data_IF_368672545917
#
_entry.id   IF_368672545917
#
_cell.length_a   1.000
_cell.length_b   1.000
_cell.length_c   1.000
_cell.angle_alpha   90.00
_cell.angle_beta   90.00
_cell.angle_gamma   90.00
#
_symmetry.space_group_name_H-M   'P 1'
#
loop_
_entity.id
_entity.type
_entity.pdbx_description
1 polymer ?
#
# COMPACT_ATOMS: atom_id res chain seq x y z
N UNK A 1 -34.64 29.47 2.46
CA UNK A 1 -34.05 30.20 3.51
C UNK A 1 -34.21 28.80 4.50
N UNK A 2 -33.36 27.85 4.18
CA UNK A 2 -33.23 26.40 4.90
C UNK A 2 -31.38 26.51 5.10
N UNK A 3 -30.84 26.00 6.75
CA UNK A 3 -29.90 25.24 6.63
C UNK A 3 -28.73 25.63 5.78
N UNK A 4 -28.25 26.80 6.56
CA UNK A 4 -26.65 27.40 6.58
C UNK A 4 -25.92 25.97 7.43
N UNK A 5 -25.28 24.91 6.18
CA UNK A 5 -24.50 23.74 7.85
C UNK A 5 -23.08 24.30 7.22
N UNK A 6 -22.34 25.33 8.18
CA UNK A 6 -20.73 25.42 8.12
C UNK A 6 -20.19 24.42 8.22
N UNK A 7 -19.55 23.57 7.54
CA UNK A 7 -18.48 22.59 8.13
C UNK A 7 -17.33 23.70 8.74
N UNK A 8 -17.62 23.81 9.29
CA UNK A 8 -15.86 24.28 10.31
C UNK A 8 -15.04 23.24 10.99
N UNK A 9 -14.07 23.53 10.21
CA UNK A 9 -12.32 23.25 10.70
C UNK A 9 -12.44 22.04 11.77
N UNK A 10 -11.51 20.65 11.03
CA UNK A 10 -10.24 20.30 12.20
C UNK A 10 -9.29 19.49 11.11
N UNK A 11 -8.09 20.67 10.78
CA UNK A 11 -7.35 19.75 10.60
C UNK A 11 -6.41 19.08 11.80
N UNK A 12 -4.91 17.93 11.39
CA UNK A 12 -3.95 17.04 11.64
C UNK A 12 -4.93 16.02 13.00
N UNK A 13 -4.48 15.14 12.51
CA UNK A 13 -3.72 14.00 13.41
C UNK A 13 -2.66 14.20 13.61
N UNK A 14 -2.44 15.56 14.61
CA UNK A 14 -0.68 15.66 15.20
C UNK A 14 -1.04 13.92 15.96
N UNK A 15 -0.25 13.23 15.82
CA UNK A 15 0.06 11.92 16.15
C UNK A 15 1.20 12.36 17.64
N UNK A 16 0.60 13.25 18.45
CA UNK A 16 1.01 13.53 19.87
C UNK A 16 0.00 12.21 20.24
N UNK A 17 1.64 11.47 20.99
CA UNK A 17 1.14 10.13 21.81
C UNK A 17 -0.54 10.59 22.59
N UNK A 18 -1.25 9.62 23.45
CA UNK A 18 -2.18 9.38 24.34
C UNK A 18 -1.92 8.95 25.15
N UNK A 19 -0.31 9.36 25.93
CA UNK A 19 0.19 9.47 27.32
C UNK A 19 -1.16 10.22 28.47
N UNK A 20 -2.05 9.00 28.47
CA UNK A 20 -3.13 9.18 29.66
C UNK A 20 -3.12 8.81 30.47
N UNK A 21 -2.12 9.05 31.53
CA UNK A 21 -2.46 8.22 32.56
C UNK A 21 -2.92 8.87 33.48
N UNK A 22 -4.26 7.63 33.96
CA UNK A 22 -4.92 7.16 35.31
C UNK A 22 -4.26 8.10 36.59
N UNK A 23 -4.50 9.48 36.98
CA UNK A 23 -3.99 9.70 37.92
C UNK A 23 -5.27 8.56 38.84
N UNK A 24 -4.72 8.08 39.77
CA UNK A 24 -5.44 7.20 41.25
C UNK A 24 -4.18 6.99 42.21
N UNK A 25 -3.83 8.26 42.71
CA UNK A 25 -2.96 8.07 44.41
C UNK A 25 -4.15 7.77 45.18
N UNK A 26 -3.34 7.59 46.51
CA UNK A 26 -2.91 6.25 46.95
C UNK A 26 -3.71 5.70 48.17
N UNK A 27 -3.85 4.47 48.70
CA UNK A 27 -4.15 3.34 49.35
C UNK A 27 -3.41 2.10 49.67
N UNK A 28 -2.58 1.80 50.08
CA UNK A 28 -1.81 0.81 51.06
C UNK A 28 -1.97 1.02 52.54
N UNK A 29 -2.29 -0.47 53.29
CA UNK A 29 -1.77 -1.98 52.89
C UNK A 29 -2.53 -2.55 54.16
N UNK A 30 -3.04 -3.53 53.48
CA UNK A 30 -2.94 -4.66 54.54
C UNK A 30 -3.11 -6.20 53.85
N UNK A 31 -2.27 -7.12 53.60
CA UNK A 31 -2.51 -8.28 54.24
C UNK A 31 -2.68 -9.92 53.31
N UNK A 32 -2.54 -10.43 53.44
CA UNK A 32 -2.66 -12.34 53.93
C UNK A 32 -3.11 -12.93 52.41
N UNK A 33 -1.87 -13.48 52.32
CA UNK A 33 -1.60 -14.88 52.30
C UNK A 33 -2.89 -15.64 52.10
N UNK A 34 -3.28 -16.84 50.93
CA UNK A 34 -4.11 -18.02 51.05
C UNK A 34 -3.48 -18.87 50.17
N UNK A 35 -2.37 -19.97 50.20
CA UNK A 35 -2.18 -20.86 49.59
C UNK A 35 -3.44 -22.34 49.44
N UNK A 36 -4.13 -22.52 48.34
CA UNK A 36 -3.99 -24.23 48.13
C UNK A 36 -4.43 -24.49 46.59
N UNK A 37 -3.81 -25.19 45.99
CA UNK A 37 -3.14 -26.74 45.68
C UNK A 37 -4.61 -27.53 44.69
N UNK A 38 -4.12 -27.89 43.86
CA UNK A 38 -4.71 -29.20 42.65
C UNK A 38 -6.31 -29.22 43.02
N UNK A 39 -6.09 -29.47 41.36
CA UNK A 39 -7.22 -30.94 41.17
C UNK A 39 -6.95 -30.69 39.77
N UNK A 40 -6.69 -32.07 38.83
CA UNK A 40 -6.20 -32.76 37.78
C UNK A 40 -7.26 -33.73 37.47
N UNK A 41 -7.50 -33.62 35.71
CA UNK A 41 -8.36 -35.22 35.55
C UNK A 41 -9.27 -34.20 34.22
N UNK A 42 -9.41 -34.65 33.47
CA UNK A 42 -9.20 -35.66 32.24
C UNK A 42 -9.59 -35.16 30.68
N UNK A 43 -8.75 -35.75 29.84
CA UNK A 43 -9.26 -36.19 28.52
C UNK A 43 -11.04 -35.70 28.10
N UNK A 44 -10.65 -35.12 26.44
CA UNK A 44 -10.31 -35.92 25.51
C UNK A 44 -10.48 -35.12 24.10
N UNK A 45 -10.43 -35.39 22.79
CA UNK A 45 -10.02 -34.30 21.84
C UNK A 45 -11.35 -34.75 20.75
N UNK A 46 -11.59 -33.49 20.47
CA UNK A 46 -12.98 -32.61 19.79
C UNK A 46 -12.09 -32.61 18.04
N UNK A 47 -11.97 -33.24 17.05
CA UNK A 47 -11.03 -32.93 15.92
C UNK A 47 -12.26 -31.91 14.75
N UNK A 48 -11.50 -31.03 14.49
CA UNK A 48 -12.31 -30.24 13.16
C UNK A 48 -11.03 -29.95 12.13
N UNK A 49 -10.68 -30.54 11.14
CA UNK A 49 -9.80 -30.04 10.30
C UNK A 49 -10.26 -29.11 9.15
N UNK A 50 -9.82 -27.78 9.89
CA UNK A 50 -9.93 -26.86 8.84
C UNK A 50 -9.00 -26.64 7.99
N UNK A 51 -9.31 -27.25 6.34
CA UNK A 51 -8.08 -27.12 5.56
C UNK A 51 -7.88 -25.54 5.09
N UNK A 52 -7.05 -25.32 5.52
CA UNK A 52 -6.09 -24.15 5.15
C UNK A 52 -5.69 -24.34 3.82
N UNK A 53 -6.62 -23.21 2.71
CA UNK A 53 -5.99 -23.60 1.69
C UNK A 53 -4.63 -23.39 1.08
N UNK A 54 -3.58 -24.41 0.42
CA UNK A 54 -2.41 -23.91 0.80
C UNK A 54 -1.90 -23.33 -0.60
N UNK A 55 -1.33 -21.85 0.11
CA UNK A 55 -0.97 -20.98 -0.69
C UNK A 55 0.00 -21.51 -1.79
N UNK A 56 -0.33 -21.62 -3.02
CA UNK A 56 0.81 -22.20 -4.23
C UNK A 56 2.22 -21.87 -3.55
N UNK A 57 3.16 -22.67 -3.30
CA UNK A 57 4.47 -22.81 -3.57
C UNK A 57 5.13 -21.81 -4.87
N UNK A 58 5.26 -20.54 -5.00
CA UNK A 58 5.88 -20.03 -6.13
C UNK A 58 7.34 -20.35 -6.63
N UNK A 59 7.97 -20.93 -5.52
CA UNK A 59 9.76 -21.04 -5.42
C UNK A 59 9.89 -22.75 -6.04
N UNK A 60 9.05 -23.19 -7.05
CA UNK A 60 9.29 -24.47 -8.11
C UNK A 60 9.87 -23.93 -8.98
N UNK A 61 11.03 -24.34 -9.62
CA UNK A 61 11.88 -24.10 -10.79
C UNK A 61 11.90 -23.17 -11.25
N UNK A 62 12.76 -22.39 -11.10
CA UNK A 62 13.76 -21.54 -12.05
C UNK A 62 13.33 -21.03 -13.11
N UNK A 63 12.26 -20.53 -13.70
CA UNK A 63 11.94 -19.80 -15.00
C UNK A 63 12.40 -18.34 -14.13
N UNK A 64 12.88 -17.93 -14.83
CA UNK A 64 14.04 -16.30 -14.09
C UNK A 64 12.31 -15.69 -13.83
N UNK A 65 12.24 -14.49 -12.78
CA UNK A 65 11.41 -13.68 -12.67
C UNK A 65 10.79 -13.01 -13.66
N UNK A 66 12.29 -12.57 -13.92
CA UNK A 66 12.72 -11.23 -15.64
C UNK A 66 11.80 -11.82 -16.77
N UNK A 67 11.79 -13.45 -17.20
CA UNK A 67 10.99 -13.73 -18.10
C UNK A 67 9.51 -13.95 -18.46
N UNK A 68 9.26 -13.14 -17.29
CA UNK A 68 7.66 -13.43 -16.67
C UNK A 68 7.11 -11.41 -16.89
N UNK A 69 7.82 -10.90 -17.62
CA UNK A 69 7.78 -9.43 -17.83
C UNK A 69 8.14 -8.92 -19.51
N UNK A 70 7.38 -8.20 -19.74
CA UNK A 70 7.38 -7.81 -21.22
C UNK A 70 7.52 -6.18 -20.73
N UNK A 71 8.60 -5.72 -21.50
CA UNK A 71 8.30 -4.24 -21.85
C UNK A 71 7.53 -3.93 -23.12
N UNK A 72 6.30 -2.93 -22.79
CA UNK A 72 5.91 -2.49 -23.89
C UNK A 72 6.64 -1.23 -24.19
N UNK A 73 7.29 -0.90 -25.35
CA UNK A 73 7.81 0.13 -25.69
C UNK A 73 6.58 1.44 -26.34
N UNK A 74 6.20 2.10 -25.28
CA UNK A 74 5.83 3.20 -24.98
C UNK A 74 6.21 4.55 -25.49
N UNK A 75 6.84 5.13 -26.02
CA UNK A 75 7.33 6.69 -26.09
C UNK A 75 5.94 7.57 -25.22
N UNK A 76 5.60 7.55 -24.47
CA UNK A 76 4.51 8.15 -23.53
C UNK A 76 4.27 9.35 -24.43
N UNK A 77 3.26 9.88 -25.50
CA UNK A 77 2.72 10.58 -25.34
C UNK A 77 1.31 11.01 -25.54
N UNK A 78 0.59 9.90 -25.92
CA UNK A 78 -0.95 10.22 -26.77
C UNK A 78 -1.33 9.00 -26.92
N UNK A 79 -1.12 7.94 -26.23
CA UNK A 79 -2.34 6.39 -26.26
C UNK A 79 -2.52 6.67 -25.12
N UNK A 80 -3.42 6.77 -23.93
CA UNK A 80 -4.67 6.69 -22.93
C UNK A 80 -4.67 5.13 -22.77
N UNK A 81 -5.10 4.47 -24.23
CA UNK A 81 -5.54 3.10 -24.51
C UNK A 81 -4.26 2.30 -23.56
N UNK A 82 -2.92 2.27 -23.71
CA UNK A 82 -1.91 1.68 -23.64
C UNK A 82 -1.96 1.24 -22.05
N UNK A 83 -1.76 2.33 -21.46
CA UNK A 83 -1.68 2.56 -19.67
C UNK A 83 -2.73 2.00 -19.33
N UNK A 84 -4.15 1.57 -19.76
CA UNK A 84 -5.15 1.18 -18.63
C UNK A 84 -4.77 -0.59 -19.12
N UNK A 85 -3.79 -0.99 -19.91
CA UNK A 85 -3.85 -2.85 -19.95
C UNK A 85 -2.15 -3.28 -19.03
N UNK A 86 -1.50 -2.38 -18.20
CA UNK A 86 -0.57 -2.31 -18.18
C UNK A 86 -0.60 -2.57 -16.19
N UNK A 87 0.41 -3.37 -15.77
CA UNK A 87 0.05 -3.78 -14.43
C UNK A 87 1.24 -3.22 -14.00
N UNK A 88 2.55 -2.43 -14.49
CA UNK A 88 3.09 -1.85 -14.01
C UNK A 88 4.00 -1.02 -14.77
N UNK A 89 4.37 0.25 -14.13
CA UNK A 89 5.22 1.42 -15.02
C UNK A 89 6.39 1.44 -14.36
N UNK A 90 7.62 1.59 -15.02
CA UNK A 90 8.97 1.48 -14.28
C UNK A 90 9.61 2.85 -14.89
N UNK A 91 9.78 3.83 -13.93
CA UNK A 91 10.46 4.97 -14.61
C UNK A 91 12.21 5.42 -13.80
N UNK A 92 12.87 6.20 -14.47
CA UNK A 92 13.89 6.54 -13.73
C UNK A 92 13.80 7.55 -13.15
N UNK A 93 15.15 7.87 -12.17
CA UNK A 93 15.30 9.34 -11.74
C UNK A 93 16.70 10.05 -12.62
N UNK A 94 16.65 10.52 -12.93
CA UNK A 94 18.18 11.91 -13.90
C UNK A 94 17.73 11.57 -15.06
N UNK A 95 17.07 10.69 -15.50
CA UNK A 95 17.11 10.49 -17.12
C UNK A 95 16.19 11.54 -17.93
N UNK A 96 16.44 12.39 -18.48
CA UNK A 96 15.84 13.83 -18.92
C UNK A 96 14.28 13.48 -19.53
N UNK A 97 13.36 13.53 -18.95
CA UNK A 97 12.07 13.55 -20.05
C UNK A 97 11.81 12.23 -21.21
N UNK A 98 10.68 11.52 -20.57
CA UNK A 98 9.75 10.77 -21.23
C UNK A 98 9.96 9.25 -21.78
N UNK A 99 11.33 8.58 -21.39
CA UNK A 99 11.64 7.58 -21.15
C UNK A 99 11.34 6.33 -19.94
N UNK A 100 10.04 6.29 -20.01
CA UNK A 100 8.79 5.28 -19.02
C UNK A 100 8.64 4.17 -19.89
N UNK A 101 8.88 2.91 -19.50
CA UNK A 101 9.51 1.81 -19.43
C UNK A 101 7.58 1.28 -18.61
N UNK A 102 6.55 0.73 -19.79
CA UNK A 102 5.66 0.10 -19.27
C UNK A 102 5.58 -1.28 -19.55
N UNK A 103 5.31 -1.78 -18.18
CA UNK A 103 5.36 -3.48 -18.05
C UNK A 103 3.86 -3.94 -17.97
N UNK A 104 3.96 -5.25 -18.71
CA UNK A 104 3.20 -6.03 -18.36
C UNK A 104 3.23 -7.04 -17.94
N UNK A 105 2.36 -7.62 -17.09
CA UNK A 105 2.56 -9.17 -16.33
C UNK A 105 2.32 -9.92 -17.35
N UNK A 106 3.09 -11.46 -17.68
CA UNK A 106 2.32 -12.09 -18.71
C UNK A 106 1.66 -13.16 -17.57
N UNK A 107 0.24 -13.21 -17.59
CA UNK A 107 -0.84 -14.26 -17.00
C UNK A 107 -0.41 -15.23 -18.38
N UNK A 108 -0.13 -16.29 -18.11
CA UNK A 108 0.05 -17.82 -18.71
C UNK A 108 -1.44 -17.79 -19.75
N UNK A 109 -1.32 -17.34 -20.64
CA UNK A 109 -2.18 -17.65 -22.00
C UNK A 109 -2.91 -18.41 -22.52
N UNK A 110 -3.87 -18.77 -21.40
CA UNK A 110 -5.04 -20.20 -21.83
C UNK A 110 -6.19 -19.43 -22.16
N UNK A 111 -5.85 -19.57 -23.32
CA UNK A 111 -7.36 -19.14 -23.93
C UNK A 111 -7.63 -17.92 -25.21
N UNK A 112 -6.67 -16.20 -24.82
CA UNK A 112 -6.77 -15.53 -25.98
C UNK A 112 -6.10 -15.57 -26.98
N UNK A 113 -6.35 -16.29 -28.16
CA UNK A 113 -5.65 -15.86 -29.28
C UNK A 113 -5.57 -15.08 -30.30
N UNK A 114 -6.38 -13.94 -30.38
CA UNK A 114 -6.34 -12.75 -31.33
C UNK A 114 -6.09 -11.56 -31.15
N UNK A 115 -6.37 -11.12 -30.05
CA UNK A 115 -5.65 -9.48 -30.27
C UNK A 115 -4.34 -9.45 -29.50
N UNK A 116 -4.06 -10.56 -28.43
CA UNK A 116 -2.69 -10.17 -28.08
C UNK A 116 -1.46 -9.89 -29.37
N UNK A 117 -1.76 -10.69 -29.89
CA UNK A 117 -0.40 -11.12 -30.83
C UNK A 117 -0.17 -10.05 -31.86
N UNK A 118 -0.92 -8.57 -31.97
CA UNK A 118 -0.82 -7.51 -32.45
C UNK A 118 0.02 -6.53 -31.64
N UNK A 119 -0.18 -6.30 -30.42
CA UNK A 119 0.29 -5.82 -29.12
C UNK A 119 1.93 -6.18 -28.81
N UNK A 120 2.00 -8.00 -29.20
CA UNK A 120 2.96 -8.03 -28.82
C UNK A 120 4.45 -7.52 -29.79
N UNK A 121 3.72 -7.67 -31.06
CA UNK A 121 4.98 -7.43 -32.13
C UNK A 121 5.45 -6.50 -32.27
N UNK A 122 5.09 -4.93 -31.71
CA UNK A 122 5.15 -3.51 -31.67
C UNK A 122 6.25 -3.35 -30.11
N UNK A 123 6.20 -4.20 -28.83
CA UNK A 123 6.87 -3.98 -28.05
C UNK A 123 8.54 -4.43 -28.29
N UNK A 124 9.70 -3.29 -27.90
CA UNK A 124 10.80 -3.94 -27.99
C UNK A 124 11.41 -4.92 -27.45
N UNK A 125 12.00 -5.71 -27.87
CA UNK A 125 12.84 -6.77 -26.63
C UNK A 125 13.01 -6.54 -25.52
N UNK A 126 13.13 -5.67 -25.10
CA UNK A 126 13.54 -5.20 -23.73
C UNK A 126 13.42 -5.48 -22.55
N UNK A 127 14.10 -5.86 -21.39
CA UNK A 127 13.28 -6.81 -20.36
C UNK A 127 13.26 -5.88 -19.31
N UNK A 128 12.58 -5.42 -18.97
CA UNK A 128 12.52 -4.56 -17.34
C UNK A 128 14.13 -4.82 -16.61
N UNK A 129 13.92 -3.42 -16.28
CA UNK A 129 15.38 -3.63 -15.06
C UNK A 129 14.58 -4.63 -13.87
N UNK A 130 16.22 -5.41 -13.51
CA UNK A 130 16.02 -6.69 -12.86
C UNK A 130 15.73 -5.98 -11.57
N UNK A 131 15.83 -5.09 -11.00
CA UNK A 131 15.38 -4.43 -9.90
C UNK A 131 14.48 -3.85 -9.82
N UNK A 132 13.58 -3.33 -10.66
CA UNK A 132 12.02 -3.34 -10.52
C UNK A 132 11.13 -4.29 -10.62
N UNK A 133 11.60 -5.44 -11.77
CA UNK A 133 10.76 -6.74 -10.96
C UNK A 133 10.63 -7.31 -9.55
N UNK A 134 12.26 -7.45 -9.34
CA UNK A 134 12.09 -7.53 -7.53
C UNK A 134 11.67 -6.37 -6.78
N UNK A 135 11.10 -5.70 -7.12
CA UNK A 135 10.28 -4.67 -6.10
C UNK A 135 9.05 -4.82 -5.94
N UNK A 136 8.39 -5.15 -7.34
CA UNK A 136 7.52 -5.54 -7.93
C UNK A 136 6.99 -6.65 -6.90
N UNK A 137 7.41 -7.79 -7.46
CA UNK A 137 7.57 -9.21 -6.59
C UNK A 137 7.39 -9.22 -5.14
N UNK A 138 8.47 -8.50 -4.62
CA UNK A 138 8.83 -8.12 -3.27
C UNK A 138 7.17 -7.86 -2.57
N UNK A 139 6.91 -6.49 -2.83
CA UNK A 139 5.72 -6.14 -2.74
C UNK A 139 4.57 -7.11 -2.38
N UNK A 140 4.52 -7.79 -4.45
CA UNK A 140 3.05 -8.43 -4.30
C UNK A 140 3.15 -9.60 -3.31
N UNK A 141 4.47 -9.98 -2.77
CA UNK A 141 4.81 -11.18 -1.76
C UNK A 141 4.12 -10.40 -0.36
N UNK A 142 4.61 -9.30 -0.18
CA UNK A 142 4.38 -8.63 0.74
C UNK A 142 2.53 -8.90 0.93
N UNK A 143 1.92 -8.33 0.48
CA UNK A 143 0.40 -7.39 0.34
C UNK A 143 -0.09 -9.67 0.26
N UNK A 144 0.44 -10.50 -0.43
CA UNK A 144 -0.13 -11.74 -0.32
C UNK A 144 -0.13 -12.51 1.08
N UNK A 145 1.11 -12.43 1.42
CA UNK A 145 1.38 -13.23 2.45
C UNK A 145 1.46 -12.99 3.81
N UNK A 146 1.42 -11.47 3.92
CA UNK A 146 1.67 -11.10 5.03
C UNK A 146 0.61 -10.07 5.27
N UNK A 147 0.24 -9.30 4.49
CA UNK A 147 -1.02 -7.94 4.91
C UNK A 147 -2.25 -8.68 4.96
N UNK A 148 -2.43 -9.33 3.28
CA UNK A 148 -3.81 -10.62 3.30
C UNK A 148 -4.11 -11.52 4.02
N UNK A 149 -2.57 -11.98 4.84
CA UNK A 149 -3.24 -12.89 5.83
C UNK A 149 -3.23 -12.69 7.34
N UNK A 150 -3.06 -11.64 7.70
CA UNK A 150 -3.00 -10.66 8.90
C UNK A 150 -4.49 -10.20 8.72
N UNK A 151 -5.05 -9.60 7.88
CA UNK A 151 -5.67 -8.76 7.59
C UNK A 151 -5.95 -7.34 7.98
N UNK A 152 -4.17 -6.50 7.45
CA UNK A 152 -3.71 -5.63 8.39
C UNK A 152 -4.50 -4.64 7.27
N UNK A 153 -5.27 -5.12 5.80
CA UNK A 153 -5.76 -3.54 5.19
C UNK A 153 -6.58 -4.56 4.30
N UNK A 154 -8.10 -3.66 4.84
CA UNK A 154 -9.41 -4.31 3.70
C UNK A 154 -9.17 -4.15 2.00
N UNK A 155 -8.42 -3.57 1.25
CA UNK A 155 -8.49 -3.82 0.20
C UNK A 155 -7.51 -4.94 -0.08
N UNK A 156 -6.46 -5.08 0.62
CA UNK A 156 -5.57 -6.24 0.09
C UNK A 156 -6.31 -7.49 0.00
N UNK A 157 -7.04 -8.02 -0.24
CA UNK A 157 -7.88 -9.52 -0.09
C UNK A 157 -8.22 -9.62 -1.86
N UNK A 158 -9.07 -7.95 -2.01
CA UNK A 158 -9.63 -7.92 -2.89
C UNK A 158 -9.27 -7.24 -4.33
N UNK A 159 -8.27 -6.68 -3.68
CA UNK A 159 -7.00 -6.25 -5.08
C UNK A 159 -6.68 -7.51 -5.43
N UNK A 160 -6.40 -8.33 -4.32
CA UNK A 160 -5.00 -9.41 -5.44
C UNK A 160 -5.96 -10.25 -6.19
N UNK A 161 -7.12 -10.83 -5.75
CA UNK A 161 -8.44 -11.46 -6.07
C UNK A 161 -8.86 -10.74 -7.58
N UNK A 162 -8.86 -9.67 -7.80
CA UNK A 162 -9.50 -9.27 -8.84
C UNK A 162 -8.59 -8.51 -9.68
N UNK A 163 -8.37 -9.36 -10.84
CA UNK A 163 -7.53 -9.18 -12.45
C UNK A 163 -7.32 -7.24 -12.54
N UNK A 164 -6.08 -7.00 -12.36
CA UNK A 164 -6.53 -5.61 -13.31
C UNK A 164 -6.35 -4.47 -12.15
N UNK A 165 -6.64 -4.89 -10.84
CA UNK A 165 -6.70 -3.73 -9.81
C UNK A 165 -5.79 -3.57 -9.20
N UNK A 166 -4.64 -4.02 -8.92
CA UNK A 166 -3.22 -3.92 -8.49
C UNK A 166 -2.74 -3.13 -9.44
N UNK A 167 -1.87 -2.21 -9.45
CA UNK A 167 -0.93 -1.76 -10.45
C UNK A 167 0.38 -1.24 -9.58
N UNK A 168 1.44 -1.17 -10.01
CA UNK A 168 2.65 -0.51 -9.58
C UNK A 168 3.41 0.35 -10.52
N UNK A 169 3.96 1.15 -9.87
CA UNK A 169 4.70 2.48 -10.13
C UNK A 169 6.07 2.26 -9.53
N UNK A 170 7.01 1.54 -10.15
CA UNK A 170 8.60 1.95 -9.74
C UNK A 170 9.36 2.99 -10.12
N UNK A 171 9.30 3.44 -9.52
CA UNK A 171 10.82 4.89 -8.93
C UNK A 171 12.25 4.06 -8.98
N UNK A 172 13.31 4.27 -10.48
CA UNK A 172 14.68 3.44 -9.86
C UNK A 172 15.59 4.58 -9.58
N UNK A 173 16.23 4.69 -8.73
CA UNK A 173 16.82 5.45 -8.52
C UNK A 173 18.80 5.19 -8.58
N UNK A 174 19.70 5.98 -9.07
CA UNK A 174 20.60 5.46 -9.14
C UNK A 174 21.52 6.55 -8.21
N UNK A 175 22.77 6.11 -8.02
CA UNK A 175 23.51 6.39 -6.92
C UNK A 175 24.00 7.53 -6.70
N UNK A 176 23.60 7.99 -8.13
CA UNK A 176 24.45 9.66 -8.16
C UNK A 176 23.22 10.96 -8.38
N UNK A 177 22.03 10.28 -7.89
CA UNK A 177 20.46 10.76 -8.32
C UNK A 177 20.74 11.61 -6.36
N UNK A 178 20.29 13.28 -6.68
CA UNK A 178 19.75 14.05 -5.59
C UNK A 178 18.87 13.73 -4.67
N UNK A 179 18.73 13.98 -3.74
CA UNK A 179 17.32 13.52 -3.14
C UNK A 179 16.05 14.56 -3.45
N UNK A 180 16.57 15.74 -3.65
CA UNK A 180 15.49 16.66 -4.40
C UNK A 180 14.72 16.53 -5.65
N UNK A 181 16.11 15.66 -6.32
CA UNK A 181 15.33 15.24 -7.53
C UNK A 181 14.48 13.78 -7.40
N UNK A 182 15.06 12.75 -6.54
CA UNK A 182 13.98 12.15 -6.37
C UNK A 182 12.93 11.69 -5.84
N UNK A 183 12.50 13.22 -4.92
CA UNK A 183 11.15 13.46 -4.40
C UNK A 183 10.49 14.23 -5.18
N UNK A 184 11.15 15.14 -6.11
CA UNK A 184 10.45 15.95 -7.37
C UNK A 184 9.50 14.97 -8.39
N UNK A 185 10.56 13.61 -7.92
CA UNK A 185 9.93 12.56 -9.50
C UNK A 185 8.77 11.76 -8.90
N UNK A 186 9.03 11.42 -7.06
CA UNK A 186 8.38 10.60 -6.52
C UNK A 186 7.15 11.27 -6.46
N UNK A 187 7.10 12.51 -6.28
CA UNK A 187 5.61 13.08 -6.65
C UNK A 187 4.88 13.33 -7.20
N UNK A 188 5.45 13.78 -8.76
CA UNK A 188 4.76 13.48 -9.98
C UNK A 188 4.66 12.21 -10.11
N UNK A 189 5.21 10.62 -9.76
CA UNK A 189 4.68 8.94 -10.16
C UNK A 189 3.49 9.26 -9.26
N UNK A 190 3.35 9.50 -8.13
CA UNK A 190 2.51 9.14 -7.07
C UNK A 190 1.08 10.00 -7.99
N UNK A 191 1.15 11.62 -8.20
CA UNK A 191 0.25 11.70 -9.17
C UNK A 191 -0.20 11.24 -10.08
N UNK A 192 0.82 10.71 -10.96
CA UNK A 192 0.24 10.21 -12.61
C UNK A 192 -0.37 7.84 -11.87
N UNK A 193 0.49 7.76 -10.53
CA UNK A 193 -0.43 6.86 -10.14
C UNK A 193 -1.77 7.23 -9.98
N UNK A 194 -2.15 7.97 -9.24
CA UNK A 194 -3.61 8.55 -8.61
C UNK A 194 -4.49 8.90 -9.96
N UNK A 195 -3.77 9.24 -11.12
CA UNK A 195 -4.56 9.77 -12.39
C UNK A 195 -5.18 8.60 -13.10
N UNK A 196 -4.29 7.47 -13.04
CA UNK A 196 -4.57 6.32 -13.95
C UNK A 196 -5.51 5.37 -12.76
N UNK A 197 -5.18 5.47 -11.59
CA UNK A 197 -6.09 4.09 -10.50
C UNK A 197 -7.76 5.01 -10.89
N UNK A 198 -7.59 6.56 -10.94
CA UNK A 198 -9.10 7.12 -10.92
C UNK A 198 -9.58 6.46 -12.53
N UNK A 199 -8.71 6.56 -13.54
CA UNK A 199 -8.85 6.11 -14.49
C UNK A 199 -9.73 5.06 -14.82
N UNK A 200 -8.68 3.37 -14.40
CA UNK A 200 -9.11 2.44 -14.46
C UNK A 200 -10.50 1.86 -13.46
N UNK A 201 -10.97 3.01 -12.20
CA UNK A 201 -12.18 2.91 -11.59
C UNK A 201 -13.37 3.47 -12.46
N UNK A 202 -12.98 4.50 -13.25
CA UNK A 202 -13.97 5.14 -13.87
C UNK A 202 -15.23 4.51 -14.34
N UNK A 203 -16.23 4.32 -14.78
CA UNK A 203 -17.57 3.73 -15.69
C UNK A 203 -16.98 4.33 -16.79
N UNK A 204 -17.10 2.45 -17.78
CA UNK A 204 -17.03 2.65 -18.96
C UNK A 204 -17.63 3.86 -19.92
N UNK A 205 -17.45 4.48 -20.86
CA UNK A 205 -17.75 5.32 -21.36
C UNK A 205 -18.30 5.09 -23.06
N UNK A 206 -19.35 5.85 -23.47
CA UNK A 206 -19.65 4.87 -24.89
C UNK A 206 -18.67 5.17 -25.78
N UNK A 207 -17.46 5.68 -25.67
CA UNK A 207 -16.41 6.11 -26.29
C UNK A 207 -15.05 5.06 -26.41
N UNK A 208 -15.36 4.13 -24.97
CA UNK A 208 -14.70 3.40 -25.06
C UNK A 208 -14.32 2.28 -25.44
N UNK A 209 -13.43 1.40 -26.03
CA UNK A 209 -12.96 0.26 -26.85
C UNK A 209 -13.77 -1.08 -26.42
N UNK A 210 -14.99 -1.57 -26.96
CA UNK A 210 -15.48 -2.89 -26.30
C UNK A 210 -14.83 -4.00 -25.62
N UNK A 211 -15.40 -3.86 -24.36
CA UNK A 211 -14.91 -4.87 -23.83
C UNK A 211 -14.06 -4.40 -22.51
N UNK A 212 -14.14 -3.31 -22.40
CA UNK A 212 -13.40 -2.99 -21.05
C UNK A 212 -14.43 -2.94 -20.29
N UNK A 213 -13.59 -3.58 -19.25
CA UNK A 213 -14.14 -4.34 -17.62
C UNK A 213 -13.29 -2.79 -16.82
N UNK A 214 -14.46 -1.79 -16.05
CA UNK A 214 -13.76 -0.92 -15.07
C UNK A 214 -13.57 -1.44 -14.12
N UNK A 215 -12.56 -1.41 -12.73
CA UNK A 215 -12.25 -2.15 -11.97
C UNK A 215 -12.93 -1.48 -10.46
N UNK A 216 -13.74 -2.33 -10.11
CA UNK A 216 -14.29 -1.74 -8.85
C UNK A 216 -13.58 -0.65 -8.17
N UNK A 217 -14.05 0.41 -7.74
CA UNK A 217 -13.13 1.26 -6.49
C UNK A 217 -12.63 0.40 -5.23
N UNK A 218 -13.55 -0.28 -5.13
CA UNK A 218 -13.17 -1.41 -3.71
C UNK A 218 -11.86 -2.14 -3.79
N UNK A 219 -11.58 -2.49 -5.27
CA UNK A 219 -10.36 -3.72 -5.48
C UNK A 219 -9.22 -2.92 -5.64
N UNK A 220 -9.52 -1.35 -6.65
CA UNK A 220 -8.33 -1.37 -7.06
C UNK A 220 -7.37 -0.50 -6.16
N UNK A 221 -6.21 -0.54 -6.28
CA UNK A 221 -5.15 0.30 -5.60
C UNK A 221 -3.94 0.53 -6.27
N UNK A 222 -3.10 1.07 -6.25
CA UNK A 222 -1.50 1.45 -6.90
C UNK A 222 -0.24 1.23 -6.11
N UNK A 223 0.46 0.95 -5.78
CA UNK A 223 1.73 1.02 -5.62
C UNK A 223 2.82 1.73 -6.27
N UNK A 224 3.71 2.86 -5.42
CA UNK A 224 4.25 3.90 -5.99
C UNK A 224 5.77 3.40 -5.11
N UNK A 225 6.70 2.64 -6.02
CA UNK A 225 7.82 1.91 -5.27
C UNK A 225 9.05 2.56 -5.30
N UNK A 226 9.77 2.87 -4.69
CA UNK A 226 11.07 3.10 -4.62
C UNK A 226 12.31 2.24 -5.06
N UNK A 227 12.85 2.00 -5.86
CA UNK A 227 13.81 0.73 -5.60
C UNK A 227 15.24 1.35 -6.69
N UNK A 228 16.42 0.93 -5.94
CA UNK A 228 17.89 1.44 -6.75
C UNK A 228 18.18 0.47 -8.12
N UNK A 229 18.97 1.25 -8.57
CA UNK A 229 18.87 0.64 -10.60
C UNK A 229 19.92 -0.62 -10.09
N UNK A 230 20.90 -0.79 -9.10
CA UNK A 230 21.95 -1.65 -8.76
C UNK A 230 21.66 -2.52 -8.15
N UNK A 231 20.97 -3.73 -7.94
CA UNK A 231 20.64 -5.18 -6.63
C UNK A 231 21.66 -5.91 -6.57
N UNK A 232 22.71 -5.04 -6.48
CA UNK A 232 24.25 -6.10 -5.21
C UNK A 232 24.41 -5.92 -4.60
N UNK A 233 23.90 -5.04 -3.87
CA UNK A 233 24.08 -4.69 -2.25
C UNK A 233 22.55 -4.24 -1.30
N UNK A 234 22.54 -5.41 -0.53
CA UNK A 234 21.65 -5.36 0.43
C UNK A 234 21.96 -4.05 1.47
N UNK A 235 20.74 -3.08 0.99
CA UNK A 235 20.78 -1.82 1.87
C UNK A 235 22.13 -0.84 1.67
N UNK A 236 21.88 0.56 2.03
CA UNK A 236 20.70 1.30 2.15
C UNK A 236 19.77 1.44 1.48
N UNK A 237 18.03 1.35 2.10
CA UNK A 237 17.13 1.89 1.26
C UNK A 237 17.10 2.98 -0.09
N UNK A 238 16.67 3.01 -0.84
CA UNK A 238 16.77 3.76 -1.97
C UNK A 238 16.56 5.13 -1.71
N UNK A 239 15.49 5.94 0.03
CA UNK A 239 16.00 6.90 0.36
C UNK A 239 15.78 6.45 1.88
N UNK A 240 16.55 7.36 2.60
CA UNK A 240 16.63 7.28 4.13
C UNK A 240 14.82 7.59 4.38
N UNK A 241 14.58 7.06 5.82
CA UNK A 241 13.46 7.13 6.22
C UNK A 241 12.67 8.62 6.56
N UNK A 242 13.51 9.50 7.20
CA UNK A 242 13.40 10.29 7.36
C UNK A 242 12.90 11.32 6.16
N UNK A 243 14.09 11.58 5.45
CA UNK A 243 13.24 12.55 3.99
C UNK A 243 12.37 11.69 3.57
N UNK A 244 12.09 10.15 3.12
CA UNK A 244 11.02 9.82 2.38
C UNK A 244 9.87 10.29 3.75
N UNK A 245 9.59 9.90 4.82
CA UNK A 245 8.62 10.65 5.65
C UNK A 245 8.05 12.03 5.84
N UNK A 246 9.29 12.75 5.80
CA UNK A 246 8.86 14.22 5.82
C UNK A 246 8.33 14.70 4.64
N UNK A 247 9.03 14.06 2.84
CA UNK A 247 8.58 14.17 1.70
C UNK A 247 6.89 13.26 1.85
N UNK A 248 6.53 12.59 2.32
CA UNK A 248 5.42 11.77 2.38
C UNK A 248 4.30 13.10 3.05
N UNK A 249 4.54 13.35 4.06
CA UNK A 249 3.68 14.17 5.01
C UNK A 249 3.79 15.74 4.23
N UNK A 250 4.34 15.99 3.43
CA UNK A 250 4.50 17.28 2.37
C UNK A 250 3.29 17.09 1.33
N UNK A 251 3.24 15.56 0.69
CA UNK A 251 2.82 14.98 -0.45
C UNK A 251 1.43 15.39 0.40
N UNK A 252 0.98 14.17 1.32
CA UNK A 252 -0.28 14.23 1.73
C UNK A 252 -0.93 15.64 2.41
N UNK A 253 -0.31 16.67 2.79
CA UNK A 253 -0.94 17.87 3.23
C UNK A 253 -1.29 18.76 1.69
N UNK A 254 -0.92 18.55 0.82
CA UNK A 254 -0.75 19.26 -0.26
C UNK A 254 -1.88 18.68 -1.03
N UNK A 255 -2.30 16.75 -1.26
CA UNK A 255 -3.44 16.58 -1.91
C UNK A 255 -4.59 16.96 -0.79
N UNK A 256 -4.66 17.42 0.32
CA UNK A 256 -5.74 17.84 1.17
C UNK A 256 -5.61 19.22 0.77
N UNK A 257 -4.47 20.06 0.71
CA UNK A 257 -5.12 21.45 0.49
C UNK A 257 -5.67 21.73 -0.87
N UNK A 258 -5.59 20.51 -2.18
CA UNK A 258 -6.47 20.44 -3.38
C UNK A 258 -7.52 20.36 -3.30
N UNK A 259 -7.99 20.00 -1.80
CA UNK A 259 -9.64 19.51 -1.58
C UNK A 259 -9.83 20.85 -1.04
N UNK A 260 -9.37 21.02 0.09
CA UNK A 260 -9.92 22.44 0.64
C UNK A 260 -9.79 23.60 -0.26
N UNK A 261 -9.01 24.07 -0.38
CA UNK A 261 -9.28 25.05 -1.82
C UNK A 261 -9.93 25.13 -2.82
N UNK A 262 -10.47 24.06 -3.19
CA UNK A 262 -11.50 23.22 -4.15
C UNK A 262 -13.31 23.47 -3.79
N UNK A 263 -13.51 23.34 -2.38
CA UNK A 263 -14.31 23.52 -1.68
C UNK A 263 -15.11 24.58 -0.99
N UNK A 264 -13.42 25.49 -0.56
CA UNK A 264 -13.75 26.70 -0.53
C UNK A 264 -13.96 27.87 -1.41
N UNK A 265 -13.54 27.37 -2.53
CA UNK A 265 -13.82 28.23 -4.00
C UNK A 265 -15.10 28.14 -4.52
N UNK A 266 -15.13 26.62 -4.85
CA UNK A 266 -16.81 26.39 -5.72
C UNK A 266 -18.09 26.07 -4.87
N UNK A 267 -18.03 25.98 -3.04
CA UNK A 267 -19.05 25.57 -2.10
C UNK A 267 -19.66 24.39 -2.89
N UNK A 268 -20.80 24.24 -2.84
CA UNK A 268 -22.02 23.07 -2.81
C UNK A 268 -22.30 22.85 -4.70
N UNK A 269 -22.29 23.91 -5.49
CA UNK A 269 -23.36 24.05 -6.37
C UNK A 269 -21.91 23.59 -7.24
N UNK A 270 -20.65 23.10 -7.60
CA UNK A 270 -19.64 22.78 -8.69
C UNK A 270 -19.97 21.70 -9.32
N UNK A 271 -20.23 21.49 -10.68
CA UNK A 271 -20.60 20.21 -11.26
C UNK A 271 -19.10 20.39 -12.13
N UNK A 272 -17.76 20.93 -11.77
CA UNK A 272 -16.62 20.67 -12.18
C UNK A 272 -16.00 19.95 -11.51
N UNK A 273 -14.44 19.08 -12.47
CA UNK A 273 -13.91 18.11 -11.83
C UNK A 273 -13.22 18.19 -10.69
N UNK A 274 -13.21 16.89 -10.17
CA UNK A 274 -12.70 17.29 -8.32
C UNK A 274 -11.01 17.23 -8.69
N UNK A 275 -10.19 17.70 -7.73
CA UNK A 275 -9.30 17.75 -7.78
C UNK A 275 -9.17 16.55 -7.27
N UNK A 276 -7.31 15.79 -8.01
CA UNK A 276 -7.20 14.37 -7.53
C UNK A 276 -7.31 14.09 -6.26
N UNK A 277 -6.48 15.23 -5.18
CA UNK A 277 -6.32 15.12 -3.66
C UNK A 277 -7.93 14.48 -3.36
N UNK A 278 -9.02 14.41 -3.83
CA UNK A 278 -10.02 14.48 -3.22
C UNK A 278 -10.83 12.72 -3.99
N UNK A 279 -10.37 12.57 -4.83
CA UNK A 279 -10.75 11.28 -5.42
C UNK A 279 -9.96 10.36 -4.87
N UNK A 280 -8.13 10.35 -4.06
CA UNK A 280 -7.91 9.42 -3.81
C UNK A 280 -7.38 9.67 -2.62
N UNK A 281 -6.73 8.43 -1.59
CA UNK A 281 -5.70 8.43 -0.41
C UNK A 281 -4.52 7.91 -0.42
N UNK A 282 -3.68 8.39 0.28
CA UNK A 282 -2.56 7.74 -0.12
C UNK A 282 -1.85 7.36 1.28
N UNK A 283 -0.94 6.05 1.59
CA UNK A 283 -0.62 5.83 2.95
C UNK A 283 1.20 5.58 2.49
N UNK A 284 1.73 5.87 3.34
CA UNK A 284 3.30 5.43 3.07
C UNK A 284 3.81 4.40 4.04
N UNK A 285 5.02 3.69 3.84
CA UNK A 285 5.18 2.25 3.80
C UNK A 285 6.83 2.62 4.43
N UNK A 286 7.67 2.20 4.80
CA UNK A 286 9.13 1.98 4.54
C UNK A 286 9.70 0.78 5.20
N UNK A 287 10.84 0.27 5.24
CA UNK A 287 11.28 -1.01 5.72
C UNK A 287 11.96 -0.72 6.92
N UNK A 288 11.97 0.68 7.12
CA UNK A 288 12.65 1.34 8.72
C UNK A 288 11.88 1.61 9.36
N UNK A 289 10.08 1.53 8.83
CA UNK A 289 9.14 2.41 9.89
C UNK A 289 9.40 1.97 11.17
N UNK A 290 9.18 2.57 12.17
CA UNK A 290 8.89 2.80 13.33
C UNK A 290 7.93 3.52 14.19
N UNK A 291 6.97 3.50 15.25
CA UNK A 291 6.55 4.23 15.72
C UNK A 291 7.12 4.95 16.61
N UNK A 292 7.17 6.30 17.26
CA UNK A 292 7.71 6.14 17.91
C UNK A 292 7.05 6.10 19.43
N UNK A 293 8.35 5.36 20.18
CA UNK A 293 8.06 4.77 21.59
C UNK A 293 8.27 5.90 22.79
N UNK A 294 7.15 6.74 22.39
CA UNK A 294 7.05 7.86 23.64
C UNK A 294 6.93 7.45 24.96
N UNK A 295 7.12 6.42 25.42
CA UNK A 295 7.48 5.68 26.74
C UNK A 295 8.80 5.25 26.77
N UNK A 296 8.92 5.16 27.67
CA UNK A 296 10.75 4.87 28.91
C UNK A 296 11.69 4.85 27.87
N UNK A 297 12.45 5.20 28.40
CA UNK A 297 13.76 5.16 29.13
C UNK A 297 15.17 3.28 29.03
N UNK A 298 14.31 2.53 28.64
CA UNK A 298 14.32 1.21 27.96
C UNK A 298 16.16 2.25 26.75
N UNK A 299 17.00 1.94 27.21
CA UNK A 299 17.91 2.19 25.62
C UNK A 299 18.03 0.75 25.40
N UNK A 300 17.54 0.61 23.77
CA UNK A 300 17.22 -0.79 23.42
C UNK A 300 16.13 -0.27 22.56
N UNK A 301 16.75 -0.51 20.74
CA UNK A 301 16.26 -0.09 19.98
C UNK A 301 15.51 -1.34 19.79
N UNK A 302 14.49 -2.12 20.41
CA UNK A 302 13.41 -2.96 20.31
C UNK A 302 12.30 -2.20 19.39
N UNK A 303 12.07 -3.14 17.95
CA UNK A 303 11.17 -2.74 17.47
C UNK A 303 9.79 -3.41 18.06
N UNK A 304 9.10 -2.51 17.80
CA UNK A 304 7.62 -2.86 18.02
C UNK A 304 6.89 -3.66 17.23
N UNK A 305 5.72 -4.51 17.79
CA UNK A 305 5.10 -5.42 16.93
C UNK A 305 4.53 -4.70 16.16
N UNK A 306 3.93 -3.35 16.47
CA UNK A 306 2.90 -2.37 15.58
C UNK A 306 3.98 -1.48 14.55
N UNK A 307 5.28 -1.59 14.42
CA UNK A 307 5.96 -1.05 13.77
C UNK A 307 6.08 -1.79 12.16
N UNK A 308 5.24 -3.14 12.19
CA UNK A 308 5.32 -3.96 10.95
C UNK A 308 3.57 -3.60 10.38
N UNK A 309 2.94 -2.76 11.13
CA UNK A 309 2.06 -2.45 10.40
C UNK A 309 2.22 -1.39 9.03
N UNK A 310 3.52 -0.66 9.35
CA UNK A 310 3.94 0.12 8.29
C UNK A 310 5.53 -0.21 7.44
N UNK A 311 5.70 -1.27 7.58
CA UNK A 311 6.90 -2.15 7.42
C UNK A 311 6.50 -2.77 5.98
N UNK A 312 7.52 -2.23 4.98
CA UNK A 312 7.54 -2.73 3.60
C UNK A 312 8.97 -3.23 3.35
N UNK A 313 9.05 -4.32 1.90
CA UNK A 313 10.39 -4.41 1.63
C UNK A 313 10.87 -3.58 1.12
N UNK A 314 10.10 -2.48 0.39
CA UNK A 314 10.59 -1.15 -0.09
C UNK A 314 10.49 0.08 0.24
N UNK A 315 10.93 1.39 0.13
CA UNK A 315 9.76 2.29 0.34
C UNK A 315 9.07 2.38 -0.25
N UNK A 316 7.72 2.57 0.17
CA UNK A 316 6.58 2.66 -0.60
C UNK A 316 5.35 3.01 -0.51
N UNK A 317 4.41 3.87 -0.89
CA UNK A 317 3.31 4.57 -1.42
C UNK A 317 2.43 3.92 -1.73
N UNK A 318 1.08 3.33 -0.77
CA UNK A 318 -0.16 3.05 -1.52
C UNK A 318 -0.76 4.21 -1.91
N UNK A 319 -1.76 3.92 -3.04
CA UNK A 319 -2.73 5.06 -3.38
C UNK A 319 -4.08 4.06 -3.47
N UNK A 320 -5.44 4.64 -2.95
CA UNK A 320 -6.60 4.33 -2.92
C UNK A 320 -7.52 5.27 -3.53
N UNK A 321 -8.26 4.81 -3.55
CA UNK A 321 -9.83 5.84 -4.12
C UNK A 321 -10.75 6.15 -2.52
N UNK A 322 -10.84 7.19 -2.40
CA UNK A 322 -11.31 7.62 -1.61
C UNK A 322 -12.79 7.28 -1.20
N UNK A 323 -13.47 7.28 -2.40
CA UNK A 323 -15.08 6.65 -2.71
C UNK A 323 -14.72 4.99 -2.08
N UNK A 324 -13.72 4.70 -2.14
CA UNK A 324 -13.73 2.71 -1.98
C UNK A 324 -13.98 3.18 0.21
N UNK A 325 -12.92 4.24 0.59
CA UNK A 325 -12.73 4.35 2.11
C UNK A 325 -14.65 4.63 2.31
N UNK A 326 -14.92 5.31 1.71
CA UNK A 326 -16.92 5.89 1.90
C UNK A 326 -17.71 4.90 1.92
N UNK A 327 -17.29 3.79 1.36
CA UNK A 327 -18.12 2.72 0.75
C UNK A 327 -18.28 1.93 1.79
N UNK A 328 -17.08 1.60 2.61
CA UNK A 328 -16.62 0.83 3.45
C UNK A 328 -17.29 1.39 4.79
N UNK A 329 -17.77 2.76 5.08
CA UNK A 329 -18.53 3.47 6.14
C UNK A 329 -19.86 3.06 6.37
N UNK A 330 -20.70 3.32 4.37
CA UNK A 330 -21.86 3.15 4.91
C UNK A 330 -22.55 1.80 4.78
N UNK A 331 -21.65 0.51 5.02
CA UNK A 331 -21.96 -0.50 5.46
C UNK A 331 -21.80 -0.57 6.41
N UNK A 332 -21.25 -0.22 7.70
CA UNK A 332 -21.04 -0.58 8.75
C UNK A 332 -21.79 0.75 10.04
N UNK A 333 -22.34 1.63 9.60
CA UNK A 333 -23.01 2.79 9.83
C UNK A 333 -24.11 2.82 9.69
N UNK A 334 -25.10 2.77 10.18
CA UNK A 334 -26.42 2.74 9.57
C UNK A 334 -26.26 4.58 9.90
N UNK A 335 -25.71 5.68 10.05
CA UNK A 335 -25.90 6.72 10.33
C UNK A 335 -24.98 8.13 9.73
N UNK A 336 -25.17 8.62 8.73
CA UNK A 336 -23.87 9.82 8.15
C UNK A 336 -23.36 10.41 9.16
N UNK A 337 -21.89 10.32 9.63
CA UNK A 337 -21.29 10.88 10.65
C UNK A 337 -20.79 11.89 9.59
N UNK A 338 -20.49 13.19 9.68
CA UNK A 338 -19.95 13.96 8.79
C UNK A 338 -18.12 14.18 9.24
N UNK A 339 -17.69 13.23 9.57
CA UNK A 339 -15.73 12.64 10.14
C UNK A 339 -15.53 11.49 9.27
N UNK A 340 -15.66 11.19 8.04
CA UNK A 340 -16.23 9.82 7.89
C UNK A 340 -14.64 8.79 7.67
N UNK A 341 -13.68 9.71 7.02
CA UNK A 341 -13.15 8.43 6.26
C UNK A 341 -11.92 8.23 7.11
N UNK A 342 -11.67 9.23 8.41
CA UNK A 342 -10.59 9.06 9.48
C UNK A 342 -11.23 8.41 10.65
N UNK A 343 -12.63 8.21 10.78
CA UNK A 343 -12.95 7.09 12.13
C UNK A 343 -12.83 5.81 10.98
N UNK A 344 -13.01 5.22 9.95
CA UNK A 344 -12.30 4.05 9.14
C UNK A 344 -10.81 3.56 9.58
N UNK A 345 -9.95 4.70 9.06
CA UNK A 345 -8.76 4.33 8.97
C UNK A 345 -8.21 4.45 10.47
N UNK A 346 -8.99 5.02 11.58
CA UNK A 346 -8.30 4.81 12.90
C UNK A 346 -8.78 3.93 13.24
N UNK A 347 -10.27 2.99 12.91
CA UNK A 347 -10.77 2.08 13.52
C UNK A 347 -9.48 0.19 12.72
N UNK A 348 -9.38 0.52 11.73
CA UNK A 348 -8.35 0.29 11.31
C UNK A 348 -6.74 -0.18 11.71
N UNK A 349 -6.59 0.73 12.27
CA UNK A 349 -5.38 1.04 13.07
C UNK A 349 -5.82 0.01 13.95
N UNK A 350 -6.70 0.74 14.91
CA UNK A 350 -7.17 -0.41 16.60
C UNK A 350 -6.63 -1.83 15.90
N UNK A 351 -7.60 -1.92 15.01
CA UNK A 351 -7.87 -3.71 14.53
C UNK A 351 -6.40 -4.28 14.06
N UNK A 352 -5.34 -3.45 13.84
CA UNK A 352 -4.07 -3.91 13.01
C UNK A 352 -2.99 -4.32 15.07
N UNK A 353 -3.10 -3.11 15.35
CA UNK A 353 -2.53 -3.14 16.76
C UNK A 353 -2.87 -4.04 17.40
N UNK A 354 -4.39 -4.43 17.70
CA UNK A 354 -4.52 -5.41 18.44
C UNK A 354 -4.32 -7.15 18.38
N UNK A 355 -4.17 -6.98 16.45
CA UNK A 355 -3.61 -8.18 15.92
C UNK A 355 -2.13 -8.79 15.78
N UNK A 356 -1.48 -7.33 15.59
CA UNK A 356 0.12 -7.75 15.95
C UNK A 356 0.34 -7.77 17.26
N UNK A 357 -0.09 -7.13 18.20
CA UNK A 357 0.37 -6.85 19.52
C UNK A 357 -0.11 -8.44 19.96
N UNK A 358 -1.21 -9.14 19.71
CA UNK A 358 -1.75 -10.52 19.81
C UNK A 358 -0.88 -11.36 19.76
N UNK A 359 -0.67 -11.35 18.55
CA UNK A 359 1.23 -12.56 17.78
C UNK A 359 2.33 -12.25 18.60
N UNK A 360 2.55 -11.01 19.08
CA UNK A 360 3.48 -10.63 19.97
C UNK A 360 5.21 -10.34 18.55
N UNK A 361 6.26 -9.84 19.25
CA UNK A 361 7.01 -9.13 18.05
C UNK A 361 7.79 -10.81 17.74
N UNK A 362 8.36 -11.45 18.70
CA UNK A 362 9.09 -12.61 17.87
C UNK A 362 8.49 -13.32 16.56
N UNK A 363 6.58 -13.71 16.50
CA UNK A 363 6.13 -14.15 15.61
C UNK A 363 6.04 -13.37 14.55
N UNK A 364 5.06 -11.71 14.90
CA UNK A 364 5.58 -10.84 13.59
C UNK A 364 6.96 -11.10 13.10
N UNK A 365 7.57 -11.01 13.37
CA UNK A 365 9.10 -10.72 12.83
C UNK A 365 9.46 -12.42 12.26
N UNK A 366 9.19 -13.22 12.44
CA UNK A 366 9.37 -14.85 12.00
C UNK A 366 8.06 -15.02 10.72
N UNK A 367 7.43 -14.30 10.81
CA UNK A 367 6.10 -14.31 9.83
C UNK A 367 6.78 -13.18 8.48
N UNK A 368 6.79 -12.25 9.11
CA UNK A 368 7.87 -10.96 8.12
C UNK A 368 8.99 -11.47 7.02
N UNK A 369 10.09 -12.39 8.44
CA UNK A 369 11.06 -12.92 7.48
C UNK A 369 10.67 -13.79 6.81
N UNK A 370 9.94 -14.53 7.40
CA UNK A 370 9.63 -15.53 6.26
C UNK A 370 9.22 -15.60 5.04
N UNK A 371 7.72 -14.86 5.01
CA UNK A 371 6.92 -13.96 3.75
C UNK A 371 7.34 -13.52 2.74
N UNK A 372 8.57 -12.60 3.47
CA UNK A 372 8.68 -10.99 2.58
C UNK A 372 10.54 -11.30 2.62
N UNK A 373 11.36 -11.48 3.10
CA UNK A 373 12.88 -11.12 3.05
C UNK A 373 13.13 -12.79 2.33
N UNK A 374 12.30 -13.98 2.12
CA UNK A 374 12.78 -14.95 1.77
C UNK A 374 13.72 -15.00 0.21
N UNK A 375 13.14 -14.10 -0.55
CA UNK A 375 13.38 -13.85 -2.18
C UNK A 375 14.82 -13.44 -2.25
N UNK A 376 15.71 -12.77 -1.40
CA UNK A 376 17.09 -12.01 -1.41
C UNK A 376 17.70 -13.59 -1.81
N UNK A 377 18.67 -13.88 -3.07
CA UNK A 377 18.90 -14.94 -3.59
C UNK A 377 19.93 -15.35 -2.32
N UNK A 378 19.75 -16.63 -1.63
CA UNK A 378 21.09 -16.74 -1.03
C UNK A 378 22.48 -16.56 -1.52
N UNK A 379 22.98 -15.77 -1.19
CA UNK A 379 24.35 -15.58 -1.84
C UNK A 379 24.74 -14.55 -2.63
N UNK A 380 24.25 -13.31 -2.31
CA UNK A 380 24.52 -11.98 -2.38
C UNK A 380 25.01 -11.75 -1.49
#
# INVERSE_FOLDING_TARGET
>A
MMGRIGRLHLCLPLILAPSLAFVVTPKLPSGATLITRHQQQDQDPGSTDGDAASVPDLCGDRVDAADRWFQINSTLREDDGIMRDCDAVVTWVGVDRDESTVVRLLQPVESRQSASDAILRSAGNQVPPRSAVEAIEATQRWSSNFVRRLNLCPWAAQSLDTQGAMRFWVLLVGEDDGEELIFDRLHRTIRMAGEHLVSIAAPASEDDPTGRIAVDPSAAISFVILARVDGNVPNPPAADFGSFYETFLYLEDRFLDECDVYWNTNGDESGGELPLGCDITIAAFHPEWKFDSSDTSAIGESCQPIDYEKRTPYPTVSIVLSSAIDSLMDERVGGADPHGSALVTKRIAEVNVQTLDGLGIEEVERLYAAEVAKCLPPGS
#
